data_IF_466051010074
#
_entry.id   IF_466051010074
#
_cell.length_a   1.000
_cell.length_b   1.000
_cell.length_c   1.000
_cell.angle_alpha   90.00
_cell.angle_beta   90.00
_cell.angle_gamma   90.00
#
_symmetry.space_group_name_H-M   'P 1'
#
loop_
_entity.id
_entity.type
_entity.pdbx_description
1 polymer ?
#
# COMPACT_ATOMS: atom_id res chain seq x y z
N UNK A 1 15.56 -29.30 -29.59
CA UNK A 1 15.02 -28.06 -28.66
C UNK A 1 15.32 -28.77 -26.97
N UNK A 2 14.93 -29.43 -26.87
CA UNK A 2 14.93 -30.28 -25.61
C UNK A 2 16.00 -31.31 -25.37
N UNK A 3 17.04 -30.78 -25.47
CA UNK A 3 18.39 -31.69 -25.25
C UNK A 3 18.86 -31.65 -23.63
N UNK A 4 19.02 -30.41 -23.05
CA UNK A 4 19.64 -29.69 -22.06
C UNK A 4 18.60 -28.92 -21.08
N UNK A 5 18.81 -28.72 -20.13
CA UNK A 5 17.68 -27.72 -19.14
C UNK A 5 17.96 -26.64 -19.94
N UNK A 6 19.10 -25.38 -20.56
CA UNK A 6 18.85 -24.44 -20.50
C UNK A 6 18.06 -24.40 -21.98
N UNK A 7 18.62 -25.45 -22.79
CA UNK A 7 17.71 -25.14 -24.31
C UNK A 7 16.21 -25.46 -24.06
N UNK A 8 15.46 -26.36 -22.93
CA UNK A 8 14.50 -26.95 -22.76
C UNK A 8 13.74 -25.71 -22.38
N UNK A 9 14.16 -24.55 -21.31
CA UNK A 9 13.72 -23.41 -20.89
C UNK A 9 13.40 -22.60 -22.32
N UNK A 10 14.64 -22.08 -23.22
CA UNK A 10 14.44 -21.40 -24.34
C UNK A 10 13.39 -21.74 -24.65
N UNK A 11 13.15 -23.19 -25.58
CA UNK A 11 11.97 -23.83 -25.99
C UNK A 11 10.45 -23.19 -25.65
N UNK A 12 10.35 -23.48 -24.35
CA UNK A 12 9.14 -23.31 -23.95
C UNK A 12 9.12 -21.47 -23.47
N UNK A 13 9.89 -21.03 -23.42
CA UNK A 13 9.79 -19.53 -24.00
C UNK A 13 9.18 -19.29 -25.03
N UNK A 14 9.94 -19.55 -26.01
CA UNK A 14 9.19 -19.33 -27.63
C UNK A 14 7.75 -20.32 -27.44
N UNK A 15 7.41 -21.48 -27.16
CA UNK A 15 6.47 -21.81 -27.02
C UNK A 15 5.37 -20.75 -26.54
N UNK A 16 5.47 -20.33 -25.37
CA UNK A 16 4.68 -18.80 -24.53
C UNK A 16 4.57 -18.16 -25.81
N UNK A 17 5.50 -17.33 -26.39
CA UNK A 17 5.25 -16.14 -27.42
C UNK A 17 4.67 -17.67 -28.96
N UNK A 18 4.26 -18.15 -29.20
CA UNK A 18 3.59 -18.90 -29.94
C UNK A 18 4.54 -19.18 -31.51
N UNK A 19 5.88 -19.19 -30.90
CA UNK A 19 6.29 -20.30 -32.24
C UNK A 19 6.36 -21.69 -31.98
N UNK A 20 5.49 -22.20 -32.92
CA UNK A 20 5.79 -23.34 -33.03
C UNK A 20 7.29 -24.63 -33.18
N UNK A 21 8.55 -23.09 -33.80
CA UNK A 21 9.40 -23.97 -33.65
C UNK A 21 10.26 -24.80 -32.84
N UNK A 22 9.74 -24.35 -31.79
CA UNK A 22 9.91 -25.52 -30.05
C UNK A 22 9.98 -26.64 -30.04
N UNK A 23 9.13 -27.26 -31.12
CA UNK A 23 8.29 -27.99 -30.95
C UNK A 23 8.30 -29.25 -32.70
N UNK A 24 8.99 -28.49 -33.49
CA UNK A 24 9.32 -29.06 -34.07
C UNK A 24 9.81 -30.51 -34.58
N UNK A 25 10.98 -30.56 -33.66
CA UNK A 25 11.67 -32.17 -33.66
C UNK A 25 10.37 -33.50 -33.22
N UNK A 26 9.47 -32.86 -33.00
CA UNK A 26 9.30 -34.02 -32.23
C UNK A 26 7.22 -34.41 -32.63
N UNK A 27 6.87 -35.42 -33.54
CA UNK A 27 6.07 -35.70 -34.02
C UNK A 27 5.15 -36.00 -33.21
N UNK A 28 3.79 -35.36 -33.71
CA UNK A 28 2.77 -35.50 -32.35
C UNK A 28 2.04 -37.14 -32.52
N UNK A 29 2.50 -37.67 -34.17
CA UNK A 29 1.73 -39.12 -33.89
C UNK A 29 2.43 -40.05 -33.27
N UNK A 30 3.54 -39.87 -32.80
CA UNK A 30 4.57 -41.18 -32.37
C UNK A 30 4.47 -41.33 -30.76
N UNK A 31 4.25 -39.92 -30.16
CA UNK A 31 4.21 -39.84 -28.61
C UNK A 31 2.85 -39.16 -28.07
N UNK A 32 1.81 -39.97 -27.62
CA UNK A 32 0.54 -39.56 -27.02
C UNK A 32 0.48 -38.47 -25.95
N UNK A 33 1.81 -38.87 -25.25
CA UNK A 33 1.76 -38.37 -23.85
C UNK A 33 2.23 -36.85 -24.21
N UNK A 34 3.14 -36.58 -25.01
CA UNK A 34 3.61 -35.05 -25.69
C UNK A 34 2.26 -34.47 -26.25
N UNK A 35 1.66 -34.76 -26.66
CA UNK A 35 0.25 -34.61 -27.38
C UNK A 35 -0.31 -33.55 -26.21
N UNK A 36 -0.82 -34.63 -25.36
CA UNK A 36 -1.66 -34.56 -24.06
C UNK A 36 -0.90 -33.65 -23.31
N UNK A 37 0.35 -33.11 -23.21
CA UNK A 37 0.95 -32.18 -22.28
C UNK A 37 0.67 -31.05 -22.88
N UNK A 38 1.28 -30.77 -24.84
CA UNK A 38 1.48 -29.65 -24.88
C UNK A 38 -0.32 -29.11 -25.08
N UNK A 39 -1.03 -30.03 -25.06
CA UNK A 39 -2.78 -29.21 -25.29
C UNK A 39 -2.95 -29.03 -23.64
N UNK A 40 -2.16 -29.32 -22.93
CA UNK A 40 -3.01 -29.09 -21.12
C UNK A 40 -2.11 -27.81 -21.09
N UNK A 41 -0.87 -27.93 -21.49
CA UNK A 41 0.26 -26.37 -21.50
C UNK A 41 -0.39 -25.23 -21.68
N UNK A 42 -1.11 -25.50 -23.22
CA UNK A 42 -1.48 -24.45 -24.00
C UNK A 42 -2.78 -24.05 -23.32
N UNK A 43 -3.52 -24.66 -22.96
CA UNK A 43 -5.11 -24.67 -22.27
C UNK A 43 -4.51 -23.77 -20.66
N UNK A 44 -4.04 -24.46 -20.35
CA UNK A 44 -3.28 -23.24 -19.06
C UNK A 44 -2.69 -22.17 -19.32
N UNK A 45 -1.88 -22.03 -20.23
CA UNK A 45 -0.70 -20.45 -20.45
C UNK A 45 -1.81 -19.45 -21.34
N UNK A 46 -2.26 -20.05 -22.37
CA UNK A 46 -3.40 -19.29 -23.32
C UNK A 46 -4.49 -18.58 -22.39
N UNK A 47 -5.09 -19.71 -22.12
CA UNK A 47 -6.34 -19.49 -21.57
C UNK A 47 -6.93 -18.84 -20.13
N UNK A 48 -5.64 -19.81 -18.74
CA UNK A 48 -5.78 -19.41 -17.70
C UNK A 48 -4.92 -17.77 -17.30
N UNK A 49 -3.64 -18.41 -17.99
CA UNK A 49 -2.17 -17.57 -16.93
C UNK A 49 -2.75 -16.21 -18.43
N UNK A 50 -2.77 -16.11 -19.31
CA UNK A 50 -2.97 -14.95 -20.29
C UNK A 50 -3.71 -14.00 -19.75
N UNK A 51 -5.08 -14.73 -19.48
CA UNK A 51 -6.39 -14.02 -19.16
C UNK A 51 -6.22 -13.30 -17.58
N UNK A 52 -5.23 -14.62 -16.86
CA UNK A 52 -5.18 -13.51 -15.31
C UNK A 52 -4.66 -12.75 -15.35
N UNK A 53 -3.44 -12.53 -16.28
CA UNK A 53 -2.64 -11.09 -16.37
C UNK A 53 -3.21 -10.25 -16.77
N UNK A 54 -3.77 -10.04 -18.12
CA UNK A 54 -4.22 -9.18 -18.28
C UNK A 54 -5.27 -8.47 -17.46
N UNK A 55 -6.20 -9.13 -16.48
CA UNK A 55 -7.17 -9.08 -15.35
C UNK A 55 -6.63 -8.13 -14.28
N UNK A 56 -5.62 -8.63 -14.20
CA UNK A 56 -4.42 -8.09 -12.87
C UNK A 56 -3.72 -6.70 -13.16
N UNK A 57 -3.22 -6.97 -14.79
CA UNK A 57 -2.73 -5.49 -15.25
C UNK A 57 -3.91 -4.30 -15.99
N UNK A 58 -5.12 -4.83 -15.69
CA UNK A 58 -6.31 -3.93 -16.38
C UNK A 58 -6.45 -3.40 -14.68
N UNK A 59 -6.42 -4.11 -13.73
CA UNK A 59 -6.95 -3.91 -12.33
C UNK A 59 -5.59 -2.22 -12.01
N UNK A 60 -4.47 -3.07 -11.53
CA UNK A 60 -3.10 -2.11 -12.02
C UNK A 60 -3.23 -0.48 -12.83
N UNK A 61 -3.68 -0.55 -13.94
CA UNK A 61 -3.80 0.49 -14.96
C UNK A 61 -4.80 0.97 -14.13
N UNK A 62 -5.83 0.75 -13.65
CA UNK A 62 -7.49 1.03 -13.91
C UNK A 62 -7.15 1.88 -12.44
N UNK A 63 -6.06 2.10 -11.29
CA UNK A 63 -5.68 2.07 -9.91
C UNK A 63 -4.80 3.66 -10.43
N UNK A 64 -3.99 3.03 -11.13
CA UNK A 64 -2.42 4.25 -11.50
C UNK A 64 -2.86 5.25 -12.76
N UNK A 65 -4.35 4.92 -12.86
CA UNK A 65 -4.61 6.24 -14.14
C UNK A 65 -5.39 7.83 -13.90
N UNK A 66 -4.88 7.58 -12.86
CA UNK A 66 -5.05 9.04 -12.28
C UNK A 66 -4.00 10.28 -13.22
N UNK A 67 -4.70 10.92 -13.68
CA UNK A 67 -4.91 12.82 -14.11
C UNK A 67 -3.78 13.35 -13.55
N UNK A 68 -4.07 13.27 -12.03
CA UNK A 68 -3.69 14.24 -11.12
C UNK A 68 -2.31 13.63 -10.78
N UNK A 69 -1.78 12.40 -10.67
CA UNK A 69 -0.68 11.77 -10.70
C UNK A 69 0.40 12.17 -11.92
N UNK A 70 -0.10 11.82 -12.73
CA UNK A 70 0.33 12.67 -14.08
C UNK A 70 0.91 13.79 -13.95
N UNK A 71 0.26 14.81 -13.65
CA UNK A 71 0.54 16.27 -13.57
C UNK A 71 1.58 16.55 -12.59
N UNK A 72 1.52 15.76 -11.74
CA UNK A 72 2.90 15.50 -10.34
C UNK A 72 4.00 15.36 -11.13
N UNK A 73 4.09 14.22 -11.70
CA UNK A 73 5.29 13.94 -12.11
C UNK A 73 5.79 14.53 -12.99
N UNK A 74 5.05 15.26 -14.29
CA UNK A 74 5.08 16.39 -15.46
C UNK A 74 5.90 17.34 -14.22
N UNK A 75 5.49 17.97 -13.53
CA UNK A 75 5.91 19.06 -12.25
C UNK A 75 6.96 18.75 -12.51
N UNK A 76 7.58 17.75 -11.60
CA UNK A 76 8.54 17.02 -10.96
C UNK A 76 9.49 17.42 -12.07
N UNK A 77 9.29 16.55 -13.11
CA UNK A 77 10.21 16.45 -14.25
C UNK A 77 10.62 17.62 -14.71
N UNK A 78 9.68 18.62 -14.54
CA UNK A 78 9.68 20.25 -15.23
C UNK A 78 10.64 20.84 -14.67
N UNK A 79 10.20 20.79 -12.65
CA UNK A 79 11.19 21.55 -11.93
C UNK A 79 12.83 20.85 -12.03
N UNK A 80 12.67 19.77 -12.04
CA UNK A 80 14.08 18.80 -12.23
C UNK A 80 15.25 19.93 -13.46
N UNK A 81 14.37 19.63 -14.62
CA UNK A 81 15.00 20.32 -15.91
C UNK A 81 15.13 21.57 -15.77
N UNK A 82 14.25 22.42 -15.25
CA UNK A 82 14.32 23.93 -14.71
C UNK A 82 16.18 23.91 -13.86
N UNK A 83 15.83 23.03 -12.67
CA UNK A 83 17.17 23.12 -12.13
C UNK A 83 18.28 22.81 -12.44
N UNK A 84 18.60 21.93 -13.09
CA UNK A 84 20.32 21.09 -13.32
C UNK A 84 20.25 21.11 -15.21
N UNK A 85 19.16 21.46 -15.86
CA UNK A 85 19.17 21.85 -17.34
C UNK A 85 19.55 23.26 -18.47
N UNK A 86 18.78 23.77 -17.31
CA UNK A 86 18.31 25.39 -18.12
C UNK A 86 20.09 26.30 -17.45
N UNK A 87 20.36 27.10 -18.27
CA UNK A 87 21.27 28.17 -18.59
C UNK A 87 20.49 28.83 -17.35
N UNK A 88 21.19 30.10 -16.63
CA UNK A 88 21.16 31.53 -15.67
C UNK A 88 20.26 32.28 -16.93
N UNK A 89 20.72 32.35 -17.81
CA UNK A 89 20.01 33.40 -18.72
C UNK A 89 18.74 32.67 -19.33
N UNK A 90 18.61 30.99 -19.60
CA UNK A 90 17.09 30.94 -19.88
C UNK A 90 16.12 31.12 -18.91
N UNK A 91 16.51 30.67 -17.51
CA UNK A 91 15.85 31.06 -16.63
C UNK A 91 15.03 32.40 -16.56
N UNK A 92 16.21 33.02 -17.23
CA UNK A 92 15.10 34.66 -17.36
C UNK A 92 14.44 35.10 -18.46
N UNK A 93 14.43 34.31 -19.46
CA UNK A 93 14.01 34.58 -20.36
C UNK A 93 11.99 34.82 -19.96
N UNK A 94 11.53 35.76 -19.90
CA UNK A 94 10.01 36.19 -19.72
C UNK A 94 9.43 35.32 -20.42
N UNK A 95 9.43 34.72 -21.82
CA UNK A 95 8.58 33.89 -22.80
C UNK A 95 8.87 32.89 -22.16
N UNK A 96 9.50 32.11 -21.55
CA UNK A 96 9.22 30.66 -21.04
C UNK A 96 8.87 30.83 -19.35
N UNK A 97 9.58 31.70 -18.52
CA UNK A 97 8.93 32.28 -17.01
C UNK A 97 8.50 33.25 -17.16
N UNK A 98 6.92 33.08 -17.20
CA UNK A 98 5.94 34.34 -16.94
C UNK A 98 6.57 34.90 -15.35
N UNK A 99 6.15 35.98 -15.46
CA UNK A 99 5.93 36.60 -13.50
C UNK A 99 4.58 36.34 -13.06
N UNK A 100 3.82 36.12 -13.62
CA UNK A 100 2.52 35.90 -13.19
C UNK A 100 1.75 34.49 -14.35
N UNK A 101 1.24 33.90 -13.46
CA UNK A 101 0.14 32.63 -14.21
C UNK A 101 -0.86 33.36 -14.03
N UNK A 102 -2.06 33.20 -14.20
CA UNK A 102 -3.22 33.19 -14.68
C UNK A 102 -3.96 31.60 -14.99
N UNK A 103 -4.45 31.35 -13.61
CA UNK A 103 -5.38 30.12 -13.67
C UNK A 103 -6.87 30.66 -13.32
N UNK A 104 -7.94 30.17 -14.12
CA UNK A 104 -9.61 30.34 -13.99
C UNK A 104 -9.98 28.74 -13.22
N UNK A 105 -10.40 29.27 -11.95
CA UNK A 105 -11.05 28.11 -11.63
C UNK A 105 -12.60 28.38 -11.67
N UNK A 106 -13.30 27.32 -11.39
CA UNK A 106 -14.73 27.89 -11.04
C UNK A 106 -15.05 27.41 -9.55
N UNK A 107 -15.30 28.59 -9.64
CA UNK A 107 -16.31 29.16 -8.13
C UNK A 107 -16.72 28.49 -7.16
N UNK A 108 -18.05 27.47 -7.93
CA UNK A 108 -18.59 26.37 -7.11
C UNK A 108 -17.76 25.32 -6.88
N UNK A 109 -17.03 24.54 -7.75
CA UNK A 109 -15.81 23.54 -7.88
C UNK A 109 -14.86 23.88 -6.88
N UNK A 110 -14.31 24.95 -6.86
CA UNK A 110 -13.23 25.10 -5.62
C UNK A 110 -13.61 25.53 -4.76
N UNK A 111 -15.23 25.24 -4.21
CA UNK A 111 -15.84 25.67 -2.81
C UNK A 111 -16.09 24.26 -2.38
N UNK A 112 -16.48 23.20 -3.16
CA UNK A 112 -17.30 22.13 -3.05
C UNK A 112 -15.36 21.19 -2.58
N UNK A 113 -14.78 21.78 -3.22
CA UNK A 113 -13.71 20.73 -2.32
C UNK A 113 -12.99 21.36 -1.62
N UNK A 114 -12.61 22.91 -1.45
CA UNK A 114 -11.71 23.36 -0.10
C UNK A 114 -12.43 22.55 0.90
N UNK A 115 -14.03 22.60 1.03
CA UNK A 115 -14.66 21.75 2.31
C UNK A 115 -14.65 20.40 2.53
N UNK A 116 -14.05 20.24 1.03
CA UNK A 116 -14.19 18.34 1.03
C UNK A 116 -12.39 18.51 1.66
N UNK A 117 -11.40 18.95 1.54
CA UNK A 117 -10.39 19.17 2.26
C UNK A 117 -10.03 19.25 3.61
N UNK A 118 -10.91 20.52 3.94
CA UNK A 118 -11.71 20.72 5.18
C UNK A 118 -12.08 19.49 6.33
N UNK A 119 -12.76 18.39 5.77
CA UNK A 119 -13.47 17.62 6.38
C UNK A 119 -12.51 16.64 6.83
N UNK A 120 -11.50 16.37 5.63
CA UNK A 120 -10.69 15.16 5.66
C UNK A 120 -9.49 15.50 6.26
N UNK A 121 -9.06 16.66 6.73
CA UNK A 121 -8.37 17.46 7.36
C UNK A 121 -6.71 17.61 6.98
N UNK A 122 -6.71 17.59 5.27
CA UNK A 122 -6.09 17.96 4.67
C UNK A 122 -5.40 19.58 4.49
N UNK A 123 -6.10 20.40 4.40
CA UNK A 123 -6.42 21.76 4.52
C UNK A 123 -5.48 22.21 5.72
N UNK A 124 -4.04 21.80 5.79
CA UNK A 124 -2.92 22.31 6.82
C UNK A 124 -1.83 22.97 5.85
N UNK A 125 -1.68 23.73 5.48
CA UNK A 125 -0.27 24.27 4.61
C UNK A 125 0.15 25.36 5.05
N UNK A 126 1.00 25.30 6.55
CA UNK A 126 1.87 26.48 6.94
C UNK A 126 2.74 27.52 5.86
N UNK A 127 2.81 27.17 4.80
CA UNK A 127 3.58 28.23 4.06
C UNK A 127 2.86 29.10 3.52
N UNK A 128 1.70 28.79 3.52
CA UNK A 128 0.76 29.84 2.58
C UNK A 128 -0.40 30.45 3.42
N UNK A 129 -0.62 30.39 4.57
CA UNK A 129 -1.78 30.65 5.47
C UNK A 129 -2.51 32.51 4.74
N UNK A 130 -1.71 33.25 4.69
CA UNK A 130 -2.23 34.50 4.34
C UNK A 130 -2.86 34.57 2.81
N UNK A 131 -2.42 33.59 2.31
CA UNK A 131 -3.28 33.59 0.89
C UNK A 131 -4.33 32.48 0.93
N UNK A 132 -4.56 31.82 1.97
CA UNK A 132 -5.68 30.83 2.16
C UNK A 132 -6.84 31.47 2.72
N UNK A 133 -6.31 32.16 3.83
CA UNK A 133 -7.17 33.27 4.43
C UNK A 133 -8.01 34.20 3.75
N UNK A 134 -7.45 34.39 2.26
CA UNK A 134 -7.92 35.71 1.03
C UNK A 134 -8.59 34.59 0.05
N UNK A 135 -8.84 33.32 0.27
CA UNK A 135 -8.72 32.87 -0.72
C UNK A 135 -10.11 32.40 0.07
N UNK A 136 -10.74 31.56 1.23
CA UNK A 136 -11.82 31.54 2.15
C UNK A 136 -12.59 32.69 1.97
N UNK A 137 -12.03 34.36 2.49
CA UNK A 137 -12.64 35.39 1.85
C UNK A 137 -13.42 35.54 0.81
N UNK A 138 -12.68 35.60 -0.58
CA UNK A 138 -13.38 35.87 -1.75
C UNK A 138 -14.33 34.78 -2.09
N UNK A 139 -14.24 33.03 -1.60
CA UNK A 139 -15.00 32.27 -1.74
C UNK A 139 -16.11 32.40 -0.83
N UNK A 140 -16.51 33.14 0.28
CA UNK A 140 -17.58 33.48 1.10
C UNK A 140 -17.67 32.04 1.44
N UNK A 141 -16.57 31.30 1.96
CA UNK A 141 -16.93 30.32 2.49
C UNK A 141 -16.44 30.57 4.18
N UNK A 142 -17.39 30.59 5.32
CA UNK A 142 -17.64 30.73 6.54
C UNK A 142 -16.95 29.35 7.21
N UNK A 143 -15.65 29.18 6.74
CA UNK A 143 -15.00 28.42 7.75
C UNK A 143 -15.04 28.67 9.43
N UNK A 144 -15.10 28.30 9.85
CA UNK A 144 -15.01 28.91 11.70
C UNK A 144 -14.04 28.18 12.23
N UNK A 145 -12.97 28.30 11.77
CA UNK A 145 -11.25 27.55 12.60
C UNK A 145 -11.53 26.87 13.74
N UNK A 146 -12.49 27.77 14.54
CA UNK A 146 -12.73 27.19 16.27
C UNK A 146 -13.39 26.05 15.69
N UNK A 147 -14.34 25.57 14.95
CA UNK A 147 -15.68 24.40 15.18
C UNK A 147 -14.25 23.31 14.73
N UNK A 148 -13.72 23.44 13.74
CA UNK A 148 -12.22 22.30 13.58
C UNK A 148 -11.32 21.61 14.67
N UNK A 149 -11.01 23.25 16.03
CA UNK A 149 -10.16 23.32 16.81
C UNK A 149 -11.09 22.37 18.01
N UNK A 150 -12.25 22.19 17.90
CA UNK A 150 -13.24 21.66 18.90
C UNK A 150 -13.14 19.81 18.38
N UNK A 151 -13.36 20.23 17.83
CA UNK A 151 -12.90 18.44 16.87
C UNK A 151 -12.12 18.10 17.10
N UNK A 152 -10.21 18.55 16.78
CA UNK A 152 -9.11 18.08 16.75
C UNK A 152 -8.65 17.92 18.15
N UNK A 153 -10.04 18.71 19.38
CA UNK A 153 -9.34 18.78 20.42
C UNK A 153 -9.68 17.43 20.86
N UNK A 154 -11.35 17.36 20.34
CA UNK A 154 -11.93 15.92 20.96
C UNK A 154 -11.16 14.61 20.70
N UNK A 155 -11.25 14.59 19.10
CA UNK A 155 -9.83 13.60 18.47
C UNK A 155 -9.08 13.24 19.32
N UNK A 156 -8.08 14.44 19.64
CA UNK A 156 -7.04 14.44 20.82
C UNK A 156 -7.03 13.63 22.07
N UNK A 157 -8.25 14.16 22.82
CA UNK A 157 -8.71 13.58 23.73
C UNK A 157 -9.28 12.03 23.78
N UNK A 158 -9.93 11.69 22.58
CA UNK A 158 -9.88 10.33 22.12
C UNK A 158 -8.61 9.65 21.97
N UNK A 159 -7.85 9.99 21.44
CA UNK A 159 -6.63 9.34 21.35
C UNK A 159 -5.82 8.85 22.29
N UNK A 160 -5.40 9.88 23.35
CA UNK A 160 -5.07 9.73 24.42
C UNK A 160 -6.23 8.36 25.42
N UNK A 161 -7.44 9.12 25.29
CA UNK A 161 -8.51 7.75 26.01
C UNK A 161 -7.85 6.19 25.49
N UNK A 162 -7.99 5.95 24.37
CA UNK A 162 -8.11 4.59 23.19
C UNK A 162 -6.18 4.05 23.91
N UNK A 163 -5.12 5.30 24.09
CA UNK A 163 -3.62 4.56 24.42
C UNK A 163 -3.85 3.75 25.93
N UNK A 164 -5.10 4.41 26.74
CA UNK A 164 -5.05 3.99 28.11
C UNK A 164 -5.74 3.04 28.18
N UNK A 165 -6.65 2.86 27.22
CA UNK A 165 -7.62 1.48 26.85
C UNK A 165 -6.77 0.05 26.76
N UNK A 166 -5.61 0.81 25.55
CA UNK A 166 -4.59 -0.51 24.62
C UNK A 166 -3.84 -0.81 26.40
N UNK A 167 -3.58 0.21 27.22
CA UNK A 167 -3.11 -0.06 28.49
C UNK A 167 -3.59 -1.50 29.71
N UNK A 168 -4.87 -1.08 29.67
CA UNK A 168 -5.76 -1.91 30.49
C UNK A 168 -5.78 -3.62 29.76
N UNK A 169 -6.01 -3.64 28.62
CA UNK A 169 -6.12 -4.65 27.99
C UNK A 169 -4.65 -5.33 28.38
N UNK A 170 -3.72 -4.68 28.22
CA UNK A 170 -2.36 -5.63 28.76
C UNK A 170 -2.14 -5.78 29.58
N UNK A 171 -2.81 -5.21 30.76
CA UNK A 171 -3.12 -5.36 32.08
C UNK A 171 -3.93 -6.59 32.55
N UNK A 172 -4.90 -6.63 32.08
CA UNK A 172 -5.81 -7.66 31.82
C UNK A 172 -4.68 -9.16 31.15
N UNK A 173 -4.47 -9.07 30.45
CA UNK A 173 -3.61 -10.48 29.79
C UNK A 173 -2.15 -10.56 30.55
N UNK A 174 -1.67 -9.67 32.13
CA UNK A 174 -0.69 -10.03 33.02
C UNK A 174 -1.34 -10.50 34.24
N UNK A 175 -2.97 -10.46 34.82
CA UNK A 175 -3.32 -11.03 35.36
C UNK A 175 -3.91 -12.27 34.89
N UNK A 176 -4.11 -12.89 33.86
CA UNK A 176 -4.17 -14.19 33.26
C UNK A 176 -3.16 -15.17 33.29
N UNK A 177 -2.07 -14.35 33.15
CA UNK A 177 -0.62 -14.96 33.21
C UNK A 177 -0.24 -15.42 34.73
N UNK A 178 -0.33 -14.10 35.37
CA UNK A 178 -0.22 -14.35 36.96
C UNK A 178 -1.30 -15.47 37.24
N UNK A 179 -2.35 -15.65 37.64
CA UNK A 179 -3.53 -16.55 37.63
C UNK A 179 -3.17 -17.66 37.56
N UNK A 180 -2.06 -18.11 36.09
CA UNK A 180 -1.93 -19.58 35.70
C UNK A 180 -0.83 -19.84 35.94
N UNK A 181 0.31 -19.03 36.65
CA UNK A 181 1.68 -18.77 37.36
C UNK A 181 1.08 -19.42 38.93
N UNK A 182 0.05 -18.87 39.88
CA UNK A 182 -0.53 -19.54 40.99
C UNK A 182 -1.38 -20.42 41.23
N UNK A 183 -1.66 -20.75 39.55
CA UNK A 183 -2.39 -22.36 40.00
C UNK A 183 -1.02 -23.86 39.08
N UNK A 184 -0.32 -22.80 38.55
CA UNK A 184 1.03 -23.99 38.42
C UNK A 184 1.99 -24.16 40.21
N UNK A 185 2.04 -23.21 40.55
CA UNK A 185 2.61 -23.08 41.97
C UNK A 185 1.79 -23.51 43.05
N UNK A 186 0.93 -23.83 43.18
CA UNK A 186 -0.20 -24.91 44.18
C UNK A 186 -0.02 -26.20 43.76
N UNK A 187 -0.04 -26.71 42.17
CA UNK A 187 -0.17 -28.16 41.80
C UNK A 187 1.61 -28.55 42.38
N UNK A 188 3.12 -27.25 42.22
CA UNK A 188 4.13 -28.13 42.66
C UNK A 188 3.99 -28.11 44.76
N UNK A 189 3.79 -27.19 45.08
CA UNK A 189 3.44 -27.62 46.32
C UNK A 189 2.31 -29.12 46.83
N UNK A 190 1.81 -29.39 46.39
CA UNK A 190 0.84 -30.49 46.70
C UNK A 190 2.09 -31.69 45.78
N UNK A 191 3.12 -31.44 45.18
CA UNK A 191 4.16 -32.45 44.56
C UNK A 191 5.08 -32.75 45.51
N UNK A 192 5.82 -31.55 46.48
CA UNK A 192 6.31 -31.52 47.26
C UNK A 192 6.15 -32.58 48.89
N UNK A 193 4.94 -32.32 49.07
CA UNK A 193 4.28 -32.58 49.82
C UNK A 193 4.45 -34.03 49.79
N UNK A 194 4.01 -35.06 48.57
CA UNK A 194 4.09 -35.86 48.31
C UNK A 194 5.12 -36.59 48.36
N UNK A 195 6.44 -35.80 48.02
CA UNK A 195 7.81 -36.25 47.97
C UNK A 195 8.17 -36.24 49.29
N UNK A 196 7.90 -35.15 50.48
CA UNK A 196 8.12 -35.13 51.37
C UNK A 196 7.24 -36.66 52.60
N UNK A 197 6.10 -37.44 52.28
CA UNK A 197 5.62 -37.97 52.59
C UNK A 197 5.94 -39.60 51.98
N UNK A 198 6.92 -39.39 50.45
CA UNK A 198 7.72 -40.69 50.09
C UNK A 198 8.96 -40.99 50.78
N UNK A 199 9.32 -39.76 51.35
CA UNK A 199 10.70 -39.58 52.23
C UNK A 199 10.79 -40.17 53.19
N UNK A 200 9.59 -39.93 54.12
CA UNK A 200 9.43 -40.44 55.59
C UNK A 200 8.93 -42.05 55.29
N UNK A 201 8.43 -42.49 53.95
CA UNK A 201 8.17 -43.92 54.14
C UNK A 201 9.59 -44.70 53.60
N UNK A 202 10.46 -44.20 53.32
CA UNK A 202 12.04 -44.90 53.11
C UNK A 202 12.86 -44.35 53.90
N UNK A 203 12.99 -43.89 55.43
CA UNK A 203 13.51 -43.68 56.08
C UNK A 203 13.35 -44.52 57.61
N UNK A 204 12.52 -45.58 57.44
CA UNK A 204 12.31 -46.19 58.72
C UNK A 204 12.38 -47.96 58.24
#
# INVERSE_FOLDING_TARGET
MFIDIRTSLFAIYLFLAGDSSALSNWSYADNPSIAILIVLFSLLVVVYLMNLLIGLLNNAIEEDNNRVSYLLQKAEILAEIELFYLLPHQRRWRTWFPEVIHYYADVDKTRIEIERLIKEGEWDNKEFINMQEKLLEQLQIKCNPNDNKAILEKVKSNDEKLDKLEKLDKLEKLEDKLEKLEEKLSKFEELEEKLEKLLEIHAK
#
